data_IF_552707790453
#
_entry.id   IF_552707790453
#
_cell.length_a   1.000
_cell.length_b   1.000
_cell.length_c   1.000
_cell.angle_alpha   90.00
_cell.angle_beta   90.00
_cell.angle_gamma   90.00
#
_symmetry.space_group_name_H-M   'P 1'
#
loop_
_entity.id
_entity.type
_entity.pdbx_description
1 polymer ?
#
# COMPACT_ATOMS: atom_id res chain seq x y z
N UNK A 1 0.82 3.16 -8.95
CA UNK A 1 1.87 4.23 -8.73
C UNK A 1 0.93 5.50 -8.24
N UNK A 2 -0.49 5.30 -9.49
CA UNK A 2 -1.37 6.47 -9.68
C UNK A 2 -2.07 7.35 -8.34
N UNK A 3 -2.51 6.01 -7.57
CA UNK A 3 -3.09 6.04 -6.51
C UNK A 3 -2.50 6.87 -5.37
N UNK A 4 -1.32 6.94 -5.16
CA UNK A 4 -0.13 6.99 -4.17
C UNK A 4 -0.16 8.68 -4.70
N UNK A 5 0.08 8.62 -5.83
CA UNK A 5 0.31 10.22 -6.66
C UNK A 5 -0.81 11.20 -6.43
N UNK A 6 -1.95 10.85 -6.86
CA UNK A 6 -3.38 11.77 -5.81
C UNK A 6 -3.13 11.82 -5.02
N UNK A 7 -2.87 10.57 -3.98
CA UNK A 7 -3.03 10.79 -2.52
C UNK A 7 -2.20 12.19 -1.90
N UNK A 8 -0.66 11.82 -2.03
CA UNK A 8 0.36 13.31 -1.69
C UNK A 8 0.38 13.95 -2.55
N UNK A 9 -0.65 14.52 -3.67
CA UNK A 9 -0.94 15.92 -4.57
C UNK A 9 -2.37 16.60 -3.44
N UNK A 10 -2.63 15.39 -3.07
CA UNK A 10 -4.72 15.92 -2.39
C UNK A 10 -3.67 16.72 -0.81
N UNK A 11 -2.92 16.02 -0.41
CA UNK A 11 -2.05 15.96 1.01
C UNK A 11 -1.21 17.70 0.79
N UNK A 12 -0.82 17.35 -0.36
CA UNK A 12 -0.32 18.65 -0.84
C UNK A 12 -0.87 20.01 -1.02
N UNK A 13 -1.28 20.04 -1.43
CA UNK A 13 -2.59 21.41 -1.35
C UNK A 13 -3.42 21.61 -0.48
N UNK A 14 -3.40 20.35 0.60
CA UNK A 14 -4.27 20.66 1.91
C UNK A 14 -3.43 21.72 2.61
N UNK A 15 -1.88 21.29 2.86
CA UNK A 15 -0.77 21.43 3.69
C UNK A 15 -0.52 23.41 3.34
N UNK A 16 -0.66 23.30 1.69
CA UNK A 16 -0.24 24.57 1.07
C UNK A 16 -1.08 25.97 1.29
N UNK A 17 -2.56 25.25 1.27
CA UNK A 17 -3.82 26.00 1.69
C UNK A 17 -3.87 26.19 3.01
N UNK A 18 -3.55 25.29 3.82
CA UNK A 18 -3.49 25.65 5.78
C UNK A 18 -2.20 26.41 5.84
N UNK A 19 -1.08 26.97 4.87
CA UNK A 19 -0.16 27.60 5.31
C UNK A 19 0.10 28.89 4.71
N UNK A 20 -1.34 29.23 3.44
CA UNK A 20 -1.56 30.41 3.18
C UNK A 20 -0.35 30.83 1.78
N UNK A 21 -0.31 29.30 1.45
CA UNK A 21 0.51 29.78 0.38
C UNK A 21 -1.04 29.89 -1.40
N UNK A 22 -0.33 30.05 -2.21
CA UNK A 22 -0.83 30.58 -3.33
C UNK A 22 -0.12 29.06 -4.72
N UNK A 23 0.50 28.32 -3.89
CA UNK A 23 0.68 27.09 -4.70
C UNK A 23 1.79 26.35 -3.92
N UNK A 24 2.25 24.93 -4.43
CA UNK A 24 3.67 24.50 -4.15
C UNK A 24 4.54 23.96 -5.77
N UNK A 25 5.57 23.64 -5.15
CA UNK A 25 6.97 22.65 -5.97
C UNK A 25 7.33 21.66 -5.15
N UNK A 26 7.22 20.56 -5.98
CA UNK A 26 7.53 18.82 -5.27
C UNK A 26 8.96 19.57 -5.58
N UNK A 27 9.41 19.00 -3.81
CA UNK A 27 11.18 19.39 -3.95
C UNK A 27 11.80 17.83 -3.98
N UNK A 28 10.75 17.04 -3.25
CA UNK A 28 11.13 15.37 -4.13
C UNK A 28 10.19 15.02 -3.10
N UNK A 29 9.83 13.46 -4.26
CA UNK A 29 9.37 12.47 -4.39
C UNK A 29 9.93 11.29 -4.61
N UNK A 30 9.55 10.24 -3.23
CA UNK A 30 9.98 9.09 -2.99
C UNK A 30 9.01 7.78 -2.96
N UNK A 31 8.76 7.10 -3.93
CA UNK A 31 8.45 5.54 -4.11
C UNK A 31 8.14 4.32 -2.77
N UNK A 32 7.78 4.31 -2.18
CA UNK A 32 8.65 2.86 -1.20
C UNK A 32 6.85 1.43 -1.74
N UNK A 33 7.31 1.29 -2.09
CA UNK A 33 6.32 -0.21 -2.69
C UNK A 33 6.96 -1.30 -1.46
N UNK A 34 6.61 -1.46 -0.33
CA UNK A 34 7.12 -2.11 0.78
C UNK A 34 5.44 -3.96 0.30
N UNK A 35 5.81 -4.43 -0.40
CA UNK A 35 5.48 -5.84 -0.58
C UNK A 35 4.80 -6.30 -1.56
N UNK A 36 5.97 -7.74 -2.11
CA UNK A 36 5.72 -8.54 -2.93
C UNK A 36 4.77 -8.78 -1.73
N UNK A 37 3.90 -9.78 -2.02
CA UNK A 37 3.23 -10.80 -1.27
C UNK A 37 4.44 -11.96 -1.00
N UNK A 38 4.15 -12.02 0.16
CA UNK A 38 4.83 -13.36 0.66
C UNK A 38 4.30 -14.66 0.48
N UNK A 39 4.65 -15.26 -0.48
CA UNK A 39 3.77 -17.01 -1.12
C UNK A 39 3.36 -17.08 0.70
N UNK A 40 2.20 -17.41 1.09
CA UNK A 40 1.59 -18.07 2.26
C UNK A 40 2.53 -19.33 2.26
N UNK A 41 2.92 -19.54 3.00
CA UNK A 41 3.78 -20.55 3.64
C UNK A 41 3.33 -22.05 3.53
N UNK A 42 3.30 -22.56 2.36
CA UNK A 42 2.63 -23.96 1.91
C UNK A 42 3.22 -25.14 3.24
N UNK A 43 3.84 -24.43 4.18
CA UNK A 43 3.68 -25.75 5.27
C UNK A 43 3.03 -26.03 6.22
N UNK A 44 2.06 -24.78 6.43
CA UNK A 44 0.71 -25.17 7.09
C UNK A 44 -0.12 -26.12 6.25
N UNK A 45 -0.35 -26.02 5.25
CA UNK A 45 -1.28 -26.94 4.34
C UNK A 45 -0.93 -28.32 4.22
N UNK A 46 0.89 -28.91 4.72
CA UNK A 46 0.73 -30.40 4.32
C UNK A 46 0.86 -31.21 5.71
N UNK A 47 0.72 -30.75 6.85
CA UNK A 47 0.29 -30.72 8.17
C UNK A 47 -1.45 -31.09 8.46
N UNK A 48 -2.03 -29.71 7.44
CA UNK A 48 -3.48 -29.68 7.66
C UNK A 48 -4.35 -31.12 6.52
N UNK A 49 -3.26 -31.30 5.65
CA UNK A 49 -3.41 -32.28 4.25
C UNK A 49 -3.90 -33.80 5.18
N UNK A 50 -2.27 -33.93 6.37
CA UNK A 50 -2.70 -34.83 7.02
C UNK A 50 -3.76 -34.94 8.36
N UNK A 51 -4.52 -34.10 8.65
CA UNK A 51 -5.98 -33.62 9.67
C UNK A 51 -7.09 -33.82 8.66
N UNK A 52 -6.66 -33.44 7.04
CA UNK A 52 -8.08 -33.12 6.22
C UNK A 52 -8.49 -34.69 5.26
N UNK A 53 -8.18 -35.40 5.64
CA UNK A 53 -8.47 -36.86 5.22
C UNK A 53 -10.51 -37.01 6.54
N UNK A 54 -10.51 -36.36 6.86
CA UNK A 54 -11.10 -36.58 8.25
C UNK A 54 -12.34 -35.10 8.49
N UNK A 55 -12.08 -34.22 7.25
CA UNK A 55 -12.96 -32.76 7.76
C UNK A 55 -12.99 -32.49 6.55
N UNK A 56 -14.39 -31.68 6.33
CA UNK A 56 -14.58 -30.71 5.32
C UNK A 56 -13.94 -29.97 5.33
N UNK A 57 -13.62 -29.68 3.87
CA UNK A 57 -12.66 -28.48 3.02
C UNK A 57 -13.29 -27.48 2.66
N UNK A 58 -12.19 -26.41 4.00
CA UNK A 58 -12.76 -25.21 3.94
C UNK A 58 -12.66 -24.25 2.25
N UNK A 59 -13.64 -23.71 2.40
CA UNK A 59 -13.50 -22.74 0.87
C UNK A 59 -12.36 -21.54 1.29
N UNK A 60 -11.11 -22.09 0.27
CA UNK A 60 -9.97 -21.14 0.09
C UNK A 60 -10.78 -20.22 -0.44
N UNK A 61 -10.84 -18.86 0.33
CA UNK A 61 -10.83 -17.19 -0.05
C UNK A 61 -9.22 -16.85 -0.68
N UNK A 62 -9.79 -16.90 -2.05
CA UNK A 62 -8.62 -16.59 -3.09
C UNK A 62 -7.95 -15.46 -2.46
N UNK A 63 -6.62 -15.43 -1.83
CA UNK A 63 -6.16 -14.62 -1.00
C UNK A 63 -6.01 -13.41 -1.71
N UNK A 64 -6.56 -12.13 -1.76
CA UNK A 64 -6.26 -10.98 -2.19
C UNK A 64 -5.08 -10.27 -2.00
N UNK A 65 -3.73 -10.34 -3.14
CA UNK A 65 -2.46 -10.13 -2.74
C UNK A 65 -2.70 -8.16 -2.74
N UNK A 66 -2.55 -8.19 -1.48
CA UNK A 66 -2.41 -6.50 -1.35
C UNK A 66 -1.04 -6.16 -1.75
N UNK A 67 -1.11 -5.44 -2.74
CA UNK A 67 0.14 -4.01 -2.91
C UNK A 67 -0.14 -2.88 -2.51
N UNK A 68 0.41 -2.56 -1.30
CA UNK A 68 0.52 -1.30 -0.29
C UNK A 68 2.05 -0.37 -1.32
N UNK A 69 1.25 0.75 -1.48
CA UNK A 69 2.23 1.69 -2.38
C UNK A 69 2.24 3.19 -1.58
N UNK A 70 3.25 3.35 -0.65
CA UNK A 70 3.02 4.74 -0.47
C UNK A 70 4.13 5.85 -0.52
N UNK A 71 3.48 6.84 -0.93
CA UNK A 71 4.54 8.35 -1.48
C UNK A 71 4.86 9.16 -0.37
N UNK A 72 6.17 9.49 -0.32
CA UNK A 72 6.61 10.28 0.59
C UNK A 72 7.74 11.09 0.11
N UNK A 73 7.27 12.54 0.50
CA UNK A 73 7.84 13.07 -0.17
C UNK A 73 8.33 14.83 0.51
N UNK A 74 8.97 16.16 0.17
CA UNK A 74 9.46 17.31 0.57
C UNK A 74 8.53 18.18 -0.75
N UNK A 75 7.32 19.24 -0.09
CA UNK A 75 7.12 20.03 -0.76
C UNK A 75 7.80 21.20 -0.43
N UNK A 76 8.01 22.38 -1.13
CA UNK A 76 8.05 24.30 -1.16
C UNK A 76 6.94 24.80 -1.13
N UNK A 77 6.30 25.62 -0.09
CA UNK A 77 5.15 25.87 -0.88
C UNK A 77 5.67 27.52 -0.85
N UNK A 78 4.79 27.31 -2.13
CA UNK A 78 5.15 29.65 -3.06
C UNK A 78 3.97 30.07 -2.19
N UNK A 79 4.68 31.35 -1.42
CA UNK A 79 4.18 32.68 -1.46
C UNK A 79 2.90 33.51 -2.66
#
# INVERSE_FOLDING_TARGET
>A
LKEAVAAFKARAQLATDALGGKGYKIVNLNFNTNGYPMPYARGGMMMKAAMADSAPTPEVEAGTSQVNMSADGVIEVLQ
#
